data_IF_060542621692
#
_entry.id   IF_060542621692
#
_cell.length_a   1.000
_cell.length_b   1.000
_cell.length_c   1.000
_cell.angle_alpha   90.00
_cell.angle_beta   90.00
_cell.angle_gamma   90.00
#
_symmetry.space_group_name_H-M   'P 1'
#
loop_
_entity.id
_entity.type
_entity.pdbx_description
1 polymer ?
#
# COMPACT_ATOMS: atom_id res chain seq x y z
N UNK A 1 -30.23 44.07 18.76
CA UNK A 1 -30.73 42.55 19.50
C UNK A 1 -30.90 41.98 17.63
N UNK A 2 -30.04 41.38 16.83
CA UNK A 2 -31.00 40.06 16.80
C UNK A 2 -29.43 38.94 16.03
N UNK A 3 -29.66 37.43 16.85
CA UNK A 3 -28.00 36.70 16.83
C UNK A 3 -29.21 35.76 15.76
N UNK A 4 -27.92 35.38 14.67
CA UNK A 4 -28.42 34.18 13.93
C UNK A 4 -28.90 33.74 12.96
N UNK A 5 -28.72 32.65 12.22
CA UNK A 5 -27.43 31.37 11.67
C UNK A 5 -27.45 31.04 10.30
N UNK A 6 -26.76 30.84 9.89
CA UNK A 6 -26.80 29.25 8.70
C UNK A 6 -25.83 29.50 8.17
N UNK A 7 -24.56 28.67 8.14
CA UNK A 7 -23.55 27.78 7.28
C UNK A 7 -22.82 26.74 7.45
N UNK A 8 -23.75 25.93 8.34
CA UNK A 8 -23.55 24.49 8.85
C UNK A 8 -24.06 23.31 7.65
N UNK A 9 -24.34 23.67 6.21
CA UNK A 9 -24.88 23.04 5.57
C UNK A 9 -23.94 22.65 4.00
N UNK A 10 -23.39 24.25 3.78
CA UNK A 10 -22.34 23.79 2.31
C UNK A 10 -21.22 22.83 2.24
N UNK A 11 -20.64 23.13 3.41
CA UNK A 11 -18.92 22.79 3.93
C UNK A 11 -19.26 21.01 4.15
N UNK A 12 -20.17 20.43 3.99
CA UNK A 12 -20.14 18.91 4.47
C UNK A 12 -20.24 18.03 2.73
N UNK A 13 -21.30 18.89 1.99
CA UNK A 13 -21.46 18.81 0.90
C UNK A 13 -19.97 18.41 0.02
N UNK A 14 -19.17 19.99 -0.10
CA UNK A 14 -17.49 19.77 -0.50
C UNK A 14 -17.01 19.20 -0.70
N UNK A 15 -16.70 18.55 1.00
CA UNK A 15 -16.02 18.07 1.45
C UNK A 15 -16.21 16.22 1.44
N UNK A 16 -17.87 16.15 0.76
CA UNK A 16 -17.92 14.34 0.57
C UNK A 16 -17.59 14.54 -0.95
N UNK A 17 -17.93 15.74 -1.80
CA UNK A 17 -17.67 15.26 -3.71
C UNK A 17 -16.11 15.58 -3.72
N UNK A 18 -15.24 16.30 -3.00
CA UNK A 18 -14.00 15.84 -2.75
C UNK A 18 -13.52 14.40 -2.17
N UNK A 19 -13.95 13.92 -1.32
CA UNK A 19 -13.40 12.35 -1.29
C UNK A 19 -14.18 11.89 -2.17
N UNK A 20 -15.23 11.65 -2.84
CA UNK A 20 -15.42 11.08 -3.59
C UNK A 20 -14.77 11.40 -5.49
N UNK A 21 -14.41 12.30 -5.36
CA UNK A 21 -13.18 13.16 -6.78
C UNK A 21 -11.92 12.04 -6.26
N UNK A 22 -11.62 11.98 -5.09
CA UNK A 22 -10.19 11.10 -4.53
C UNK A 22 -10.52 9.91 -5.00
N UNK A 23 -11.46 9.25 -4.22
CA UNK A 23 -11.53 7.79 -4.65
C UNK A 23 -11.81 7.64 -6.30
N UNK A 24 -12.43 8.48 -6.77
CA UNK A 24 -12.45 8.59 -8.55
C UNK A 24 -10.65 8.67 -9.02
N UNK A 25 -9.92 8.70 -8.14
CA UNK A 25 -8.69 9.16 -8.69
C UNK A 25 -7.83 7.94 -8.55
N UNK A 26 -7.81 7.48 -7.33
CA UNK A 26 -6.93 6.31 -6.86
C UNK A 26 -7.71 4.98 -7.11
N UNK A 27 -6.80 4.14 -7.59
CA UNK A 27 -6.27 2.47 -7.76
C UNK A 27 -6.20 2.05 -6.07
N UNK A 28 -6.97 0.99 -5.95
CA UNK A 28 -6.49 0.39 -4.33
C UNK A 28 -6.58 -0.76 -4.82
N UNK A 29 -5.46 -1.82 -4.11
CA UNK A 29 -5.16 -3.38 -3.88
C UNK A 29 -5.04 -3.51 -2.51
N UNK A 30 -6.03 -4.69 -2.13
CA UNK A 30 -5.49 -5.24 -1.23
C UNK A 30 -4.46 -6.37 -0.79
N UNK A 31 -3.49 -5.81 -0.18
CA UNK A 31 -2.47 -6.78 -0.34
C UNK A 31 -2.61 -7.88 0.90
N UNK A 32 -3.15 -7.13 1.92
CA UNK A 32 -3.17 -8.81 2.77
C UNK A 32 -3.33 -8.29 4.56
N UNK A 33 -3.73 -9.05 5.26
CA UNK A 33 -3.79 -8.40 6.66
C UNK A 33 -3.27 -9.38 7.69
N UNK A 34 -2.66 -8.97 8.80
CA UNK A 34 -2.25 -9.72 9.23
C UNK A 34 -1.98 -9.36 11.16
N UNK A 35 -2.01 -9.53 12.00
CA UNK A 35 -2.03 -9.65 13.28
C UNK A 35 -3.22 -8.06 13.42
N UNK A 36 -4.65 -7.59 13.30
CA UNK A 36 -5.08 -6.74 12.87
C UNK A 36 -4.26 -5.38 12.19
N UNK A 37 -3.08 -5.22 11.50
CA UNK A 37 -2.74 -4.78 10.47
C UNK A 37 -3.10 -5.10 9.45
N UNK A 38 -3.51 -4.23 8.45
CA UNK A 38 -4.42 -4.36 6.71
C UNK A 38 -2.80 -3.21 5.77
N UNK A 39 -2.59 -4.32 4.89
CA UNK A 39 -1.54 -3.56 4.02
C UNK A 39 -2.42 -3.19 2.60
N UNK A 40 -2.46 -2.28 1.93
CA UNK A 40 -3.05 -1.56 0.84
C UNK A 40 -1.86 -1.10 -0.18
N UNK A 41 -1.73 -1.32 -1.24
CA UNK A 41 -1.33 -0.73 -2.30
C UNK A 41 -2.31 0.37 -2.99
N UNK A 42 -1.62 1.77 -2.83
CA UNK A 42 -2.48 2.49 -3.68
C UNK A 42 -1.61 3.41 -4.58
N UNK A 43 -2.25 3.64 -6.20
CA UNK A 43 -1.95 4.05 -7.33
C UNK A 43 -2.85 5.32 -7.56
N UNK A 44 -2.05 6.15 -8.41
CA UNK A 44 -3.13 7.14 -8.92
C UNK A 44 -3.02 7.30 -10.31
N UNK A 45 -4.59 7.02 -11.16
CA UNK A 45 -4.77 7.16 -12.29
C UNK A 45 -3.97 7.40 -13.15
N UNK A 46 -3.57 8.60 -13.07
CA UNK A 46 -2.76 9.43 -13.85
C UNK A 46 -1.39 9.65 -13.70
N UNK A 47 -1.21 8.33 -12.37
CA UNK A 47 0.84 7.93 -12.34
C UNK A 47 0.78 6.69 -12.12
N UNK A 48 0.42 5.86 -13.54
CA UNK A 48 0.74 4.60 -13.54
C UNK A 48 1.31 3.89 -12.86
N UNK A 49 2.96 4.32 -12.91
CA UNK A 49 3.84 3.64 -12.30
C UNK A 49 4.20 4.11 -10.93
N UNK A 50 3.64 4.85 -10.65
CA UNK A 50 3.63 4.89 -8.92
C UNK A 50 3.05 4.41 -8.26
N UNK A 51 3.43 3.65 -7.49
CA UNK A 51 2.26 2.85 -6.33
C UNK A 51 2.90 2.96 -4.99
N UNK A 52 1.86 3.70 -3.93
CA UNK A 52 2.34 3.53 -2.59
C UNK A 52 2.26 2.71 -1.69
N UNK A 53 2.34 1.77 -0.85
CA UNK A 53 2.13 0.66 -0.09
C UNK A 53 2.12 1.04 1.29
N UNK A 54 0.68 1.23 1.77
CA UNK A 54 0.80 1.43 3.16
C UNK A 54 0.00 0.75 4.27
N UNK A 55 0.69 0.46 5.25
CA UNK A 55 0.11 -0.68 6.23
C UNK A 55 -0.63 0.60 7.00
N UNK A 56 -1.80 -0.17 7.77
CA UNK A 56 -2.81 0.43 8.26
C UNK A 56 -3.05 -0.29 9.44
N UNK A 57 -3.04 0.11 10.91
CA UNK A 57 -4.24 -0.15 12.31
C UNK A 57 -5.91 0.32 12.05
N UNK A 58 -6.51 -0.57 11.41
CA UNK A 58 -7.83 0.08 11.68
C UNK A 58 -8.53 0.80 13.10
N UNK A 59 -7.85 0.16 13.84
CA UNK A 59 -8.23 0.17 14.93
C UNK A 59 -7.59 1.73 15.56
N UNK A 60 -6.36 2.03 15.88
CA UNK A 60 -5.60 3.01 16.30
C UNK A 60 -6.10 4.26 15.27
N UNK A 61 -6.09 3.94 13.96
CA UNK A 61 -6.29 5.09 12.93
C UNK A 61 -5.02 5.16 12.35
N UNK A 62 -3.76 4.40 13.21
CA UNK A 62 -2.17 4.57 12.26
C UNK A 62 -2.00 4.30 11.32
N UNK A 63 -1.41 4.74 10.14
CA UNK A 63 -1.07 4.35 8.88
C UNK A 63 0.74 4.90 8.49
N UNK A 64 1.36 3.82 8.15
CA UNK A 64 2.51 4.22 7.95
C UNK A 64 2.39 3.33 6.49
N UNK A 65 2.90 4.68 5.76
CA UNK A 65 3.49 4.71 4.33
C UNK A 65 4.62 4.04 3.94
N UNK A 66 4.71 3.21 3.58
CA UNK A 66 6.12 2.44 3.09
C UNK A 66 6.99 3.58 1.83
N UNK A 67 8.43 3.79 1.45
CA UNK A 67 9.32 3.81 0.72
C UNK A 67 8.63 3.66 -0.46
N UNK A 68 8.22 4.66 -1.08
CA UNK A 68 8.05 4.45 -3.26
C UNK A 68 8.97 3.23 -3.75
N UNK A 69 8.27 2.36 -4.22
CA UNK A 69 9.36 1.42 -5.04
C UNK A 69 8.94 2.18 -6.73
N UNK A 70 10.16 2.36 -7.64
CA UNK A 70 9.87 2.96 -8.59
C UNK A 70 9.90 1.26 -9.90
N UNK A 71 8.89 1.18 -10.52
CA UNK A 71 8.38 0.33 -10.91
C UNK A 71 8.26 0.32 -12.67
N UNK A 72 8.77 -0.56 -12.93
CA UNK A 72 8.71 -0.80 -14.69
C UNK A 72 8.18 -2.63 -14.86
N UNK A 73 7.23 -2.65 -14.65
CA UNK A 73 7.03 -4.42 -14.45
C UNK A 73 6.02 -4.35 -14.89
N UNK A 74 5.54 -5.77 -15.39
CA UNK A 74 4.45 -6.38 -16.82
C UNK A 74 3.40 -6.89 -15.05
N UNK A 75 3.62 -7.34 -14.20
CA UNK A 75 2.96 -8.22 -13.35
C UNK A 75 3.62 -7.49 -11.93
N UNK A 76 2.76 -8.40 -10.55
CA UNK A 76 2.83 -7.66 -9.59
C UNK A 76 2.09 -8.83 -8.81
N UNK A 77 2.66 -9.53 -7.65
CA UNK A 77 2.43 -10.16 -6.61
C UNK A 77 2.83 -9.98 -5.11
N UNK A 78 1.40 -9.43 -4.56
CA UNK A 78 2.13 -8.80 -3.35
C UNK A 78 1.73 -9.91 -1.85
N UNK A 79 2.63 -9.81 -1.29
CA UNK A 79 2.08 -10.17 0.60
C UNK A 79 2.44 -9.89 1.40
N UNK A 80 2.09 -9.93 2.58
CA UNK A 80 2.08 -8.76 4.11
C UNK A 80 1.86 -10.16 4.72
N UNK A 81 2.83 -10.14 5.77
CA UNK A 81 2.77 -11.25 7.00
C UNK A 81 3.69 -10.39 7.78
N UNK A 82 3.63 -11.46 9.24
CA UNK A 82 4.78 -11.54 10.50
C UNK A 82 6.19 -12.39 9.97
N UNK A 83 6.83 -11.94 10.09
CA UNK A 83 8.15 -13.05 9.79
C UNK A 83 8.40 -13.14 11.52
N UNK A 84 8.35 -14.07 12.24
CA UNK A 84 8.82 -14.62 13.65
C UNK A 84 10.33 -14.41 13.61
N UNK A 85 11.11 -14.94 12.96
CA UNK A 85 12.30 -15.14 12.99
C UNK A 85 13.41 -13.45 13.33
N UNK A 86 12.82 -12.83 12.55
CA UNK A 86 13.15 -11.38 12.73
C UNK A 86 12.59 -10.44 14.01
N UNK A 87 11.02 -10.70 14.10
CA UNK A 87 10.28 -10.19 14.75
C UNK A 87 9.59 -9.19 13.92
N UNK A 88 9.51 -8.86 12.71
CA UNK A 88 9.06 -8.05 12.08
C UNK A 88 7.76 -8.14 11.07
N UNK A 89 7.20 -6.84 10.72
CA UNK A 89 6.63 -7.03 9.43
C UNK A 89 6.90 -7.15 8.54
N UNK A 90 6.85 -7.69 7.38
CA UNK A 90 7.20 -7.85 6.42
C UNK A 90 6.11 -7.66 5.17
N UNK A 91 6.55 -6.74 4.26
CA UNK A 91 5.49 -6.61 2.51
C UNK A 91 6.79 -7.42 1.87
N UNK A 92 6.00 -8.34 1.04
CA UNK A 92 6.80 -8.73 -0.23
C UNK A 92 6.13 -8.56 -1.21
N UNK A 93 7.06 -8.26 -2.58
CA UNK A 93 6.48 -8.09 -4.01
C UNK A 93 7.32 -8.89 -4.87
N UNK A 94 6.62 -9.75 -5.85
CA UNK A 94 7.36 -10.71 -6.73
C UNK A 94 6.51 -9.90 -8.24
N UNK A 95 7.70 -9.38 -8.84
CA UNK A 95 7.61 -8.42 -10.29
C UNK A 95 8.60 -9.26 -11.20
N UNK A 96 7.12 -9.28 -11.88
CA UNK A 96 7.85 -10.16 -13.46
C UNK A 96 8.21 -9.03 -14.13
N UNK A 97 9.56 -8.87 -14.80
CA UNK A 97 10.20 -8.05 -15.50
C UNK A 97 10.56 -8.18 -17.18
N UNK A 98 10.26 -9.29 -17.29
CA UNK A 98 10.15 -9.77 -18.95
C UNK A 98 9.01 -10.93 -19.12
N UNK A 99 7.36 -10.81 -19.54
CA UNK A 99 6.94 -11.71 -19.57
C UNK A 99 7.22 -12.93 -20.92
N UNK A 100 8.24 -12.55 -21.85
CA UNK A 100 8.98 -13.83 -22.09
C UNK A 100 9.38 -14.67 -22.16
N UNK A 101 10.38 -14.21 -20.86
CA UNK A 101 11.54 -15.20 -20.62
C UNK A 101 11.39 -16.07 -19.02
N UNK A 102 10.43 -15.30 -17.96
CA UNK A 102 9.71 -15.99 -16.73
C UNK A 102 10.62 -14.82 -15.92
N UNK A 103 11.24 -14.10 -16.05
CA UNK A 103 12.38 -13.97 -15.15
C UNK A 103 11.78 -12.92 -13.79
N UNK A 104 11.47 -13.36 -12.67
CA UNK A 104 10.80 -12.60 -11.64
C UNK A 104 12.02 -11.85 -10.74
N UNK A 105 11.54 -10.85 -10.36
CA UNK A 105 12.37 -10.18 -9.22
C UNK A 105 11.57 -10.18 -8.04
N UNK A 106 12.46 -10.50 -6.40
CA UNK A 106 11.73 -10.95 -5.68
C UNK A 106 12.32 -9.67 -4.41
N UNK A 107 11.29 -8.88 -3.88
CA UNK A 107 11.56 -8.14 -3.07
C UNK A 107 11.17 -8.32 -1.90
N UNK A 108 11.43 -7.69 -0.46
CA UNK A 108 11.15 -7.49 0.30
C UNK A 108 11.37 -6.22 1.18
N UNK A 109 10.24 -5.78 2.34
CA UNK A 109 10.68 -4.62 3.10
C UNK A 109 10.18 -4.80 4.70
N UNK A 110 11.54 -5.08 5.71
CA UNK A 110 10.84 -5.19 6.85
C UNK A 110 10.01 -3.52 7.54
N UNK A 111 9.16 -3.87 7.90
CA UNK A 111 8.60 -2.51 8.58
C UNK A 111 9.40 -1.68 9.80
N UNK A 112 10.71 -2.53 10.62
CA UNK A 112 11.48 -1.94 11.13
C UNK A 112 12.12 -1.26 10.43
N UNK A 113 12.95 -1.67 9.62
CA UNK A 113 14.05 -0.73 8.44
C UNK A 113 13.36 -0.13 7.67
N UNK A 114 12.30 -0.38 6.88
CA UNK A 114 11.54 0.86 5.80
C UNK A 114 12.86 0.77 4.93
N UNK A 115 13.10 -0.36 4.40
CA UNK A 115 14.17 -0.35 2.86
C UNK A 115 13.36 -1.31 2.37
N UNK A 116 13.67 -1.40 1.31
CA UNK A 116 13.26 -2.58 0.09
C UNK A 116 14.42 -2.99 -0.03
N UNK A 117 14.54 -4.42 -0.09
CA UNK A 117 15.38 -5.54 -0.13
C UNK A 117 15.42 -6.51 -1.35
N UNK A 118 16.20 -6.75 -2.34
CA UNK A 118 16.21 -7.72 -2.98
C UNK A 118 16.21 -9.38 -2.04
N UNK A 119 15.90 -10.37 -2.36
CA UNK A 119 15.37 -11.63 -2.32
C UNK A 119 15.85 -12.82 -2.85
N UNK A 120 17.19 -13.38 -2.34
CA UNK A 120 17.48 -14.19 -3.34
C UNK A 120 16.51 -15.64 -3.48
N UNK A 121 16.25 -16.38 -4.62
CA UNK A 121 14.66 -17.34 -4.81
C UNK A 121 15.18 -18.23 -3.76
N UNK A 122 16.58 -19.21 -3.21
CA UNK A 122 16.50 -19.59 -2.12
C UNK A 122 15.86 -19.41 -0.82
N UNK A 123 15.71 -18.29 -0.44
CA UNK A 123 14.90 -17.72 0.23
C UNK A 123 13.30 -17.84 0.79
N UNK A 124 13.04 -18.15 -0.51
CA UNK A 124 11.30 -17.93 -0.81
C UNK A 124 10.40 -18.93 0.12
N UNK A 125 11.28 -19.95 0.58
CA UNK A 125 10.33 -21.33 1.41
C UNK A 125 10.26 -20.53 2.86
N UNK A 126 10.68 -19.66 3.12
CA UNK A 126 10.44 -18.89 4.67
C UNK A 126 9.17 -17.63 4.30
N UNK A 127 8.74 -17.62 3.67
CA UNK A 127 7.73 -16.82 2.94
C UNK A 127 6.33 -17.59 2.80
N UNK A 128 6.36 -18.71 2.42
CA UNK A 128 4.75 -19.34 2.14
C UNK A 128 4.91 -20.31 3.41
#
# INVERSE_FOLDING_TARGET
MSTSRASNGQESSDDHNRLLAGLERLYYSFVGSCNGLVCVDVSDRYEADKWETIVWNPFTCICRKLPLRNYYAYGYFYGFGYDSASDDYKVFAVTDIDPGNGDCEFENIPLKSGSWKEVENDDLETIL
#
